data_IF_516823272040
#
_entry.id   IF_516823272040
#
_cell.length_a   1.000
_cell.length_b   1.000
_cell.length_c   1.000
_cell.angle_alpha   90.00
_cell.angle_beta   90.00
_cell.angle_gamma   90.00
#
_symmetry.space_group_name_H-M   'P 1'
#
loop_
_entity.id
_entity.type
_entity.pdbx_description
1 polymer ?
#
# COMPACT_ATOMS: atom_id res chain seq x y z
N UNK A 1 -2.55 8.21 -0.02
CA UNK A 1 -4.09 7.46 -0.17
C UNK A 1 -4.65 8.55 -1.11
N UNK A 2 -4.38 9.62 -1.50
CA UNK A 2 -4.60 10.42 -2.64
C UNK A 2 -4.45 9.20 -4.38
N UNK A 3 -3.53 9.61 -4.43
CA UNK A 3 -3.19 8.25 -5.57
C UNK A 3 -4.05 7.22 -5.59
N UNK A 4 -4.42 6.71 -4.61
CA UNK A 4 -5.19 4.89 -4.80
C UNK A 4 -6.48 5.75 -5.04
N UNK A 5 -7.33 7.00 -4.38
CA UNK A 5 -8.97 7.05 -4.58
C UNK A 5 -8.35 7.91 -5.41
N UNK A 6 -7.33 8.66 -6.15
CA UNK A 6 -7.96 9.04 -7.56
C UNK A 6 -7.83 7.90 -8.59
N UNK A 7 -6.96 7.13 -8.28
CA UNK A 7 -7.09 5.83 -9.40
C UNK A 7 -8.59 4.66 -9.67
N UNK A 8 -8.56 4.91 -8.26
CA UNK A 8 -10.33 4.07 -8.27
C UNK A 8 -11.42 4.86 -8.11
N UNK A 9 -10.93 6.41 -8.29
CA UNK A 9 -12.38 7.22 -9.18
C UNK A 9 -12.35 6.99 -10.53
N UNK A 10 -11.33 7.95 -10.81
CA UNK A 10 -11.29 7.47 -12.52
C UNK A 10 -11.07 6.25 -13.10
N UNK A 11 -10.72 5.09 -12.08
CA UNK A 11 -11.46 3.78 -13.01
C UNK A 11 -12.68 3.25 -12.86
N UNK A 12 -13.34 3.74 -11.59
CA UNK A 12 -14.84 2.97 -11.48
C UNK A 12 -15.23 4.36 -11.41
N UNK A 13 -15.17 5.41 -11.72
CA UNK A 13 -16.56 6.61 -11.88
C UNK A 13 -17.30 6.96 -10.66
N UNK A 14 -16.49 6.62 -9.79
CA UNK A 14 -16.74 6.92 -8.10
C UNK A 14 -16.46 8.47 -7.54
N UNK A 15 -17.03 8.81 -7.22
CA UNK A 15 -17.12 10.06 -6.68
C UNK A 15 -15.41 10.13 -5.40
N UNK A 16 -15.05 11.43 -5.49
CA UNK A 16 -13.60 10.94 -4.70
C UNK A 16 -14.00 10.56 -3.22
N UNK A 17 -14.80 10.89 -2.66
CA UNK A 17 -15.73 10.71 -1.81
C UNK A 17 -15.84 9.20 -0.93
N UNK A 18 -16.45 9.07 -2.23
CA UNK A 18 -17.33 7.41 -1.80
C UNK A 18 -15.81 6.46 -2.42
N UNK A 19 -14.70 6.95 -3.28
CA UNK A 19 -13.61 6.27 -3.87
C UNK A 19 -12.56 6.34 -2.55
N UNK A 20 -12.44 7.39 -1.31
CA UNK A 20 -11.76 7.10 -0.11
C UNK A 20 -12.24 6.09 0.29
N UNK A 21 -13.50 6.26 0.83
CA UNK A 21 -14.59 4.79 1.54
C UNK A 21 -14.33 3.77 1.37
N UNK A 22 -14.28 3.34 -0.06
CA UNK A 22 -13.82 2.29 -0.70
C UNK A 22 -12.32 1.84 -0.33
N UNK A 23 -11.21 2.41 -1.00
CA UNK A 23 -10.35 2.39 -0.41
C UNK A 23 -9.73 2.07 1.03
N UNK A 24 -10.36 2.66 1.98
CA UNK A 24 -10.29 2.52 3.62
C UNK A 24 -10.84 1.24 4.01
N UNK A 25 -11.90 0.35 3.22
CA UNK A 25 -12.46 -0.80 3.80
C UNK A 25 -12.00 -1.73 2.99
N UNK A 26 -11.07 -1.79 1.60
CA UNK A 26 -10.65 -2.72 1.34
C UNK A 26 -8.92 -2.91 2.05
N UNK A 27 -8.24 -1.22 2.37
CA UNK A 27 -7.28 -1.08 3.53
C UNK A 27 -7.58 -2.50 5.05
N UNK A 28 -9.06 -2.00 5.47
CA UNK A 28 -9.03 -2.69 7.08
C UNK A 28 -9.14 -4.08 6.74
N UNK A 29 -9.91 -4.61 5.54
CA UNK A 29 -9.56 -5.99 5.53
C UNK A 29 -8.60 -6.84 5.26
N UNK A 30 -7.61 -5.77 4.22
CA UNK A 30 -6.31 -6.03 4.22
C UNK A 30 -5.17 -6.42 5.85
N UNK A 31 -5.95 -5.45 6.22
CA UNK A 31 -4.53 -5.19 7.62
C UNK A 31 -5.66 -6.35 8.52
N UNK A 32 -6.76 -6.67 8.68
CA UNK A 32 -7.60 -7.74 9.27
C UNK A 32 -6.60 -9.18 9.06
N UNK A 33 -6.66 -9.18 7.35
CA UNK A 33 -6.14 -10.60 6.78
C UNK A 33 -4.55 -11.09 6.79
N UNK A 34 -4.00 -9.59 7.08
CA UNK A 34 -2.19 -10.00 6.85
C UNK A 34 -1.57 -10.04 7.75
N UNK A 35 -0.76 -10.70 8.51
CA UNK A 35 0.06 -10.82 9.81
C UNK A 35 0.96 -9.58 9.55
N UNK A 36 0.96 -9.03 11.18
CA UNK A 36 1.32 -7.69 11.64
C UNK A 36 2.50 -6.87 10.67
N UNK A 37 3.45 -7.59 10.49
CA UNK A 37 4.82 -7.33 9.54
C UNK A 37 4.55 -6.71 8.31
N UNK A 38 2.98 -7.31 7.58
CA UNK A 38 2.99 -6.74 6.57
C UNK A 38 2.00 -5.66 6.26
N UNK A 39 1.13 -5.11 7.40
CA UNK A 39 -0.10 -4.16 7.57
C UNK A 39 0.94 -3.09 7.79
N UNK A 40 1.98 -3.10 8.28
CA UNK A 40 2.61 -1.65 8.60
C UNK A 40 3.56 -1.37 6.73
N UNK A 41 3.72 -2.34 6.08
CA UNK A 41 3.94 -2.24 4.87
C UNK A 41 3.09 -1.32 4.10
N UNK A 42 2.03 -2.04 4.15
CA UNK A 42 1.13 -1.57 3.39
C UNK A 42 0.74 0.25 4.05
N UNK A 43 0.61 0.49 4.94
CA UNK A 43 0.65 1.96 5.75
C UNK A 43 1.56 3.11 5.08
N UNK A 44 3.08 2.27 5.00
CA UNK A 44 4.02 3.15 4.54
C UNK A 44 3.87 3.58 3.12
N UNK A 45 3.47 2.53 2.38
CA UNK A 45 3.08 2.56 0.76
C UNK A 45 1.72 3.42 0.88
N UNK A 46 0.92 3.40 1.07
CA UNK A 46 -0.63 3.87 1.46
C UNK A 46 -0.52 5.14 1.88
N UNK A 47 0.36 5.35 2.90
CA UNK A 47 0.30 6.76 3.58
C UNK A 47 1.20 7.61 2.56
N UNK A 48 2.19 7.26 1.38
CA UNK A 48 2.90 8.55 0.95
C UNK A 48 4.32 8.90 1.50
N UNK A 49 4.37 7.79 2.69
CA UNK A 49 5.70 7.97 3.09
C UNK A 49 6.48 6.63 2.63
N UNK A 50 6.78 7.08 1.38
CA UNK A 50 8.13 6.08 0.51
C UNK A 50 9.18 6.97 0.76
N UNK A 51 9.89 6.91 1.51
CA UNK A 51 11.00 7.63 2.17
C UNK A 51 12.17 7.31 0.91
N UNK A 52 11.41 7.96 -0.20
CA UNK A 52 11.61 7.99 -1.53
C UNK A 52 11.92 6.68 -2.34
N UNK A 53 11.44 6.17 -3.46
CA UNK A 53 11.06 4.99 -3.94
C UNK A 53 12.64 4.24 -3.92
N UNK A 54 13.38 4.75 -3.23
CA UNK A 54 14.65 4.18 -3.28
C UNK A 54 15.44 3.65 -2.27
N UNK A 55 14.48 3.80 -1.41
CA UNK A 55 15.00 3.05 0.23
C UNK A 55 14.36 2.18 0.46
N UNK A 56 12.58 2.34 0.48
CA UNK A 56 12.16 1.34 0.44
C UNK A 56 12.32 -0.01 -0.70
N UNK A 57 12.53 0.24 -1.81
CA UNK A 57 13.12 -1.07 -2.78
C UNK A 57 14.05 -1.55 -2.66
N UNK A 58 15.11 -0.81 -2.19
CA UNK A 58 16.65 -1.12 -1.49
C UNK A 58 16.53 -1.96 -0.51
N UNK A 59 15.30 -1.84 0.39
CA UNK A 59 15.03 -2.52 1.81
C UNK A 59 14.47 -3.83 1.46
N UNK A 60 13.53 -3.91 0.46
CA UNK A 60 12.65 -4.97 0.09
C UNK A 60 13.75 -5.72 -0.58
N UNK A 61 14.32 -5.37 -1.57
CA UNK A 61 15.06 -6.12 -2.72
C UNK A 61 16.19 -6.60 -1.76
N UNK A 62 16.93 -6.20 -0.88
CA UNK A 62 17.94 -6.56 -0.03
C UNK A 62 17.20 -7.89 1.07
N UNK A 63 16.10 -7.70 1.56
CA UNK A 63 15.16 -8.42 2.30
C UNK A 63 14.82 -9.71 1.39
N UNK A 64 14.60 -9.86 0.40
CA UNK A 64 13.78 -10.61 -0.53
C UNK A 64 15.06 -11.42 -1.34
N UNK A 65 16.60 -10.66 -1.76
CA UNK A 65 17.53 -10.87 -1.89
C UNK A 65 18.57 -11.91 -1.30
N UNK A 66 18.09 -11.61 0.06
CA UNK A 66 18.60 -12.54 1.02
C UNK A 66 17.95 -13.33 1.60
N UNK A 67 16.53 -13.45 1.22
CA UNK A 67 16.00 -15.41 1.43
C UNK A 67 16.01 -15.88 -0.22
N UNK A 68 16.30 -15.60 -1.10
CA UNK A 68 16.09 -16.41 -2.23
C UNK A 68 17.70 -16.67 -2.73
N UNK A 69 18.32 -16.22 -2.27
CA UNK A 69 20.02 -16.65 -2.77
C UNK A 69 20.65 -17.22 -1.79
N UNK A 70 20.44 -17.71 -0.53
CA UNK A 70 20.35 -19.35 -0.09
C UNK A 70 20.59 -20.49 -0.66
#
# INVERSE_FOLDING_TARGET
MEQLVQMVSEKTGLAPDVAQQAVQVVLGFLKDKLPGPIASQIDAVAGGNAPDAGGLGDQVKKGLGGLFGQ
#
